data_IF_930967651773
#
_entry.id   IF_930967651773
#
_cell.length_a   1.000
_cell.length_b   1.000
_cell.length_c   1.000
_cell.angle_alpha   90.00
_cell.angle_beta   90.00
_cell.angle_gamma   90.00
#
_symmetry.space_group_name_H-M   'P 1'
#
loop_
_entity.id
_entity.type
_entity.pdbx_description
1 polymer ?
#
# COMPACT_ATOMS: atom_id res chain seq x y z
N UNK A 1 32.53 -23.76 41.46
CA UNK A 1 31.27 -24.88 40.81
C UNK A 1 30.93 -24.79 39.71
N UNK A 2 31.58 -24.37 38.33
CA UNK A 2 31.76 -25.48 37.30
C UNK A 2 30.30 -25.73 36.52
N UNK A 3 30.31 -25.14 35.31
CA UNK A 3 30.27 -25.58 33.93
C UNK A 3 29.39 -26.73 33.86
N UNK A 4 29.64 -27.24 32.72
CA UNK A 4 28.53 -28.14 31.96
C UNK A 4 26.76 -28.05 32.35
N UNK A 5 25.82 -28.19 31.43
CA UNK A 5 25.84 -28.87 30.12
C UNK A 5 25.38 -27.96 29.46
N UNK A 6 25.41 -27.59 27.91
CA UNK A 6 24.67 -28.66 26.73
C UNK A 6 25.28 -27.91 25.66
N UNK A 7 26.49 -28.66 25.05
CA UNK A 7 26.83 -28.42 23.72
C UNK A 7 26.29 -30.11 23.51
N UNK A 8 25.18 -29.59 22.85
CA UNK A 8 24.51 -30.60 21.67
C UNK A 8 23.39 -29.94 20.76
N UNK A 9 23.44 -30.29 19.93
CA UNK A 9 22.78 -29.28 18.84
C UNK A 9 23.37 -28.63 17.66
N UNK A 10 24.80 -28.54 17.56
CA UNK A 10 25.15 -28.20 15.99
C UNK A 10 25.73 -29.47 15.10
N UNK A 11 24.50 -30.61 14.63
CA UNK A 11 24.39 -31.05 13.58
C UNK A 11 23.40 -31.07 13.23
N UNK A 12 22.51 -31.00 12.25
CA UNK A 12 21.42 -31.74 11.03
C UNK A 12 21.55 -30.59 9.91
N UNK A 13 21.66 -31.40 8.70
CA UNK A 13 21.22 -30.34 7.29
C UNK A 13 22.24 -29.58 6.51
N UNK A 14 23.19 -30.14 6.18
CA UNK A 14 24.22 -30.30 4.93
C UNK A 14 23.06 -31.09 4.62
N UNK A 15 22.23 -30.15 3.25
CA UNK A 15 21.74 -31.00 1.85
C UNK A 15 22.77 -29.90 0.82
N UNK A 16 23.75 -30.38 0.32
CA UNK A 16 24.48 -30.59 -1.08
C UNK A 16 23.27 -31.06 -2.43
N UNK A 17 22.76 -30.11 -3.36
CA UNK A 17 22.14 -30.42 -4.26
C UNK A 17 23.01 -30.38 -5.20
N UNK A 18 24.02 -31.94 -5.23
CA UNK A 18 24.60 -31.93 -6.71
C UNK A 18 23.41 -31.62 -8.33
N UNK A 19 24.02 -30.85 -9.16
CA UNK A 19 23.76 -30.63 -10.40
C UNK A 19 24.81 -30.52 -11.61
N UNK A 20 24.82 -31.24 -12.60
CA UNK A 20 26.27 -31.98 -13.36
C UNK A 20 26.72 -30.24 -14.36
N UNK A 21 27.76 -30.01 -13.83
CA UNK A 21 28.45 -29.15 -15.23
C UNK A 21 28.97 -30.17 -16.06
N UNK A 22 27.99 -29.94 -17.19
CA UNK A 22 28.82 -29.97 -18.75
C UNK A 22 27.64 -30.15 -19.91
N UNK A 23 27.45 -29.04 -20.48
CA UNK A 23 26.70 -28.67 -21.80
C UNK A 23 27.23 -27.74 -22.12
N UNK A 24 28.00 -26.91 -23.04
CA UNK A 24 28.33 -25.20 -23.73
C UNK A 24 27.23 -25.23 -24.76
N UNK A 25 26.43 -24.19 -24.37
CA UNK A 25 25.44 -23.74 -25.34
C UNK A 25 25.46 -22.55 -25.35
N UNK A 26 25.20 -22.07 -26.62
CA UNK A 26 25.50 -20.59 -27.13
C UNK A 26 24.24 -19.84 -26.60
N UNK A 27 24.90 -18.38 -26.78
CA UNK A 27 23.83 -17.69 -25.98
C UNK A 27 22.79 -16.89 -27.17
N UNK A 28 21.24 -16.81 -26.91
CA UNK A 28 20.59 -16.81 -27.90
C UNK A 28 20.09 -15.15 -28.27
N UNK A 29 20.20 -14.79 -29.55
CA UNK A 29 20.59 -13.08 -29.92
C UNK A 29 19.41 -12.56 -29.76
N UNK A 30 18.38 -12.58 -28.92
CA UNK A 30 16.99 -11.88 -28.73
C UNK A 30 16.58 -11.55 -26.99
N UNK A 31 16.29 -10.58 -26.89
CA UNK A 31 15.92 -10.24 -25.33
C UNK A 31 14.70 -10.80 -25.26
N UNK A 32 14.40 -11.98 -24.22
CA UNK A 32 12.93 -12.35 -24.16
C UNK A 32 12.26 -11.77 -22.83
N UNK A 33 11.47 -10.97 -22.65
CA UNK A 33 11.02 -10.60 -21.50
C UNK A 33 9.82 -11.40 -20.46
N UNK A 34 9.95 -11.51 -19.61
CA UNK A 34 9.70 -11.87 -17.50
C UNK A 34 8.58 -10.63 -17.67
N UNK A 35 7.55 -10.73 -17.25
CA UNK A 35 6.71 -10.37 -16.52
C UNK A 35 6.47 -11.26 -14.70
N UNK A 36 6.85 -9.99 -13.66
CA UNK A 36 6.76 -10.93 -12.27
C UNK A 36 5.55 -9.97 -11.49
N UNK A 37 4.41 -10.60 -11.39
CA UNK A 37 3.29 -9.72 -10.68
C UNK A 37 3.62 -10.43 -9.02
N UNK A 38 4.27 -10.00 -8.20
CA UNK A 38 3.96 -10.28 -6.85
C UNK A 38 5.39 -9.24 -6.04
N UNK A 39 4.94 -8.81 -4.91
CA UNK A 39 6.29 -8.08 -3.97
C UNK A 39 6.68 -10.01 -3.45
N UNK A 40 8.16 -9.40 -3.15
CA UNK A 40 9.18 -9.85 -2.01
C UNK A 40 10.45 -9.18 -2.73
N UNK A 41 10.52 -8.52 -1.89
CA UNK A 41 12.27 -8.11 -1.60
C UNK A 41 13.50 -9.14 -1.68
N UNK A 42 13.98 -9.56 -2.77
CA UNK A 42 15.29 -10.43 -2.41
C UNK A 42 16.20 -9.95 -3.88
N UNK A 43 17.15 -8.79 -3.17
CA UNK A 43 17.92 -8.28 -4.34
C UNK A 43 19.42 -9.33 -4.65
N UNK A 44 19.28 -9.95 -5.12
CA UNK A 44 20.78 -10.83 -6.19
C UNK A 44 21.57 -10.11 -6.88
N UNK A 45 22.84 -9.64 -5.89
CA UNK A 45 23.75 -9.03 -6.66
C UNK A 45 24.57 -9.54 -7.61
N UNK A 46 24.28 -9.10 -9.06
CA UNK A 46 25.59 -9.87 -9.99
C UNK A 46 26.55 -9.79 -9.30
N UNK A 47 27.47 -10.81 -9.55
CA UNK A 47 29.13 -11.14 -9.15
C UNK A 47 29.97 -10.54 -10.50
N UNK A 48 30.50 -8.93 -9.75
CA UNK A 48 31.98 -8.84 -10.34
C UNK A 48 32.98 -8.42 -9.55
N UNK A 49 34.02 -8.54 -9.22
CA UNK A 49 35.22 -8.38 -8.64
C UNK A 49 35.38 -8.57 -7.36
N UNK A 50 36.57 -9.54 -7.37
CA UNK A 50 37.17 -10.32 -5.98
C UNK A 50 38.23 -8.81 -5.71
N UNK A 51 38.16 -8.59 -4.79
CA UNK A 51 39.41 -7.55 -3.62
C UNK A 51 38.82 -7.15 -2.78
N UNK A 52 39.62 -7.70 -1.69
CA UNK A 52 39.37 -7.12 -0.27
C UNK A 52 37.81 -6.88 0.33
N UNK A 53 38.07 -6.62 1.70
CA UNK A 53 38.82 -7.52 2.83
C UNK A 53 37.67 -7.93 3.86
N UNK A 54 38.21 -9.25 4.51
CA UNK A 54 37.54 -9.67 6.01
C UNK A 54 37.28 -8.81 6.88
N UNK A 55 36.58 -8.16 7.63
CA UNK A 55 36.47 -8.10 9.14
C UNK A 55 35.74 -8.10 10.16
N UNK A 56 35.50 -9.17 10.96
CA UNK A 56 34.50 -9.67 11.73
C UNK A 56 34.40 -8.70 13.16
N UNK A 57 33.08 -8.68 13.67
CA UNK A 57 32.89 -8.23 15.06
C UNK A 57 33.88 -7.51 16.08
N UNK A 58 33.66 -6.30 16.54
CA UNK A 58 34.16 -5.98 17.74
C UNK A 58 33.10 -4.71 18.33
N UNK A 59 32.63 -4.84 19.23
CA UNK A 59 31.70 -3.78 20.25
C UNK A 59 32.60 -2.91 21.11
N UNK A 60 32.32 -2.12 21.36
CA UNK A 60 32.44 -1.15 22.71
C UNK A 60 33.39 -0.35 22.67
N UNK A 61 32.81 1.31 22.98
CA UNK A 61 33.57 2.84 23.46
C UNK A 61 33.75 3.47 22.23
N UNK A 62 33.68 5.04 22.86
CA UNK A 62 33.31 6.20 22.63
C UNK A 62 33.90 7.39 21.82
N UNK A 63 32.93 8.34 21.31
CA UNK A 63 33.35 9.56 20.52
C UNK A 63 34.54 9.89 19.36
N UNK A 64 33.56 10.73 18.35
CA UNK A 64 33.58 11.72 18.13
C UNK A 64 32.76 12.08 16.86
N UNK A 65 32.34 12.82 16.51
CA UNK A 65 31.48 13.50 15.37
C UNK A 65 31.53 13.54 14.13
N UNK A 66 30.81 12.24 13.10
CA UNK A 66 30.73 12.48 11.62
C UNK A 66 29.87 12.34 11.62
N UNK A 67 29.06 13.43 10.78
CA UNK A 67 27.73 13.39 9.92
C UNK A 67 27.44 12.17 8.89
N UNK A 68 26.25 11.65 8.85
CA UNK A 68 25.57 11.50 8.51
C UNK A 68 25.93 9.76 7.85
N UNK A 69 25.00 8.57 8.39
CA UNK A 69 24.67 7.37 7.92
C UNK A 69 23.33 6.89 8.70
N UNK A 70 21.98 7.10 8.29
CA UNK A 70 21.13 6.50 8.25
C UNK A 70 20.01 7.11 7.48
N UNK A 71 20.31 7.69 5.80
CA UNK A 71 19.63 8.00 5.21
C UNK A 71 19.73 7.09 3.38
N UNK A 72 19.79 6.14 4.28
CA UNK A 72 20.02 5.21 3.14
C UNK A 72 18.82 4.07 2.63
N UNK A 73 18.22 3.77 3.78
CA UNK A 73 17.07 2.76 3.60
C UNK A 73 15.87 3.89 3.36
N UNK A 74 15.97 4.93 3.06
CA UNK A 74 14.55 5.76 2.44
C UNK A 74 14.71 6.16 1.06
N UNK A 75 15.73 5.76 0.46
CA UNK A 75 15.43 5.75 -1.22
C UNK A 75 14.62 4.74 -2.05
N UNK A 76 13.82 3.62 -1.39
CA UNK A 76 13.53 2.58 -2.47
C UNK A 76 11.95 2.72 -2.44
N UNK A 77 11.28 3.94 -2.00
CA UNK A 77 10.03 4.15 -2.79
C UNK A 77 9.04 5.17 -3.47
N UNK A 78 10.16 5.77 -4.36
CA UNK A 78 9.77 6.98 -5.29
C UNK A 78 11.22 6.92 -6.74
N UNK A 79 10.88 6.41 -7.49
CA UNK A 79 11.41 7.14 -8.55
C UNK A 79 12.01 5.61 -10.08
N UNK A 80 11.11 5.65 -11.00
CA UNK A 80 11.80 6.21 -11.81
C UNK A 80 12.85 5.16 -12.34
N UNK A 81 13.33 4.38 -13.42
CA UNK A 81 14.51 3.74 -13.92
C UNK A 81 15.30 4.72 -14.63
N UNK A 82 16.01 5.17 -14.15
CA UNK A 82 17.37 5.61 -14.56
C UNK A 82 18.30 4.86 -14.88
N UNK A 83 18.44 4.69 -16.44
CA UNK A 83 19.70 3.88 -16.87
C UNK A 83 20.35 4.67 -16.94
N UNK A 84 21.60 4.52 -16.39
CA UNK A 84 22.73 5.34 -17.09
C UNK A 84 23.71 4.99 -18.06
N UNK A 85 23.65 5.69 -18.79
CA UNK A 85 24.63 5.03 -20.46
C UNK A 85 25.93 5.75 -20.61
N UNK A 86 27.08 4.80 -20.05
CA UNK A 86 28.78 5.05 -19.86
C UNK A 86 29.23 5.88 -20.94
N UNK A 87 28.64 6.11 -22.37
CA UNK A 87 29.11 6.50 -23.54
C UNK A 87 28.86 7.88 -23.88
N UNK A 88 28.84 8.94 -23.10
CA UNK A 88 29.12 10.37 -24.08
C UNK A 88 29.97 11.10 -22.94
N UNK A 89 31.36 10.80 -23.46
CA UNK A 89 32.37 11.84 -23.46
C UNK A 89 32.67 12.29 -24.55
N UNK A 90 32.73 13.94 -24.36
CA UNK A 90 33.18 14.38 -25.59
C UNK A 90 31.87 15.35 -26.64
N UNK A 91 31.19 16.32 -25.57
CA UNK A 91 31.10 17.47 -26.84
C UNK A 91 30.55 18.79 -25.78
N UNK A 92 31.06 19.67 -25.91
CA UNK A 92 31.03 20.93 -25.32
C UNK A 92 29.96 21.49 -25.79
N UNK A 93 28.55 22.17 -25.40
CA UNK A 93 27.71 23.03 -26.27
C UNK A 93 26.26 22.33 -26.40
N UNK A 94 25.89 21.42 -25.85
CA UNK A 94 24.40 21.16 -25.79
C UNK A 94 23.49 20.81 -24.73
N UNK A 95 22.74 22.02 -24.18
CA UNK A 95 21.75 21.75 -23.18
C UNK A 95 21.27 20.65 -24.11
N UNK A 96 20.84 19.09 -23.35
CA UNK A 96 20.15 18.20 -23.38
C UNK A 96 19.56 18.28 -22.07
N UNK A 97 18.21 18.90 -21.72
CA UNK A 97 17.61 19.04 -20.71
C UNK A 97 16.63 17.76 -20.80
N UNK A 98 16.66 16.86 -20.09
CA UNK A 98 16.14 16.28 -19.73
C UNK A 98 14.78 16.48 -19.06
N UNK A 99 13.72 16.76 -19.63
CA UNK A 99 12.32 17.28 -19.29
C UNK A 99 11.81 16.25 -18.70
N UNK A 100 11.90 16.15 -17.31
CA UNK A 100 11.56 15.40 -16.16
C UNK A 100 10.30 15.66 -16.13
N UNK A 101 9.30 15.47 -16.63
CA UNK A 101 7.56 16.24 -16.24
C UNK A 101 7.10 14.92 -16.20
N UNK A 102 6.34 15.31 -15.03
CA UNK A 102 5.35 14.44 -14.22
C UNK A 102 4.05 15.07 -14.54
N UNK A 103 3.36 14.58 -15.59
CA UNK A 103 1.64 14.64 -15.42
C UNK A 103 0.72 13.97 -14.50
N UNK A 104 0.03 14.35 -13.55
CA UNK A 104 -0.72 13.11 -12.56
C UNK A 104 -1.57 12.92 -13.04
N UNK A 105 -1.89 11.79 -13.64
CA UNK A 105 -3.82 11.40 -13.58
C UNK A 105 -4.62 11.87 -12.80
N UNK A 106 -5.61 12.45 -13.06
CA UNK A 106 -7.06 12.69 -12.06
C UNK A 106 -7.70 11.08 -11.75
N UNK A 107 -7.54 10.71 -10.92
CA UNK A 107 -8.08 9.63 -10.27
C UNK A 107 -9.57 9.68 -9.72
N UNK A 108 -10.49 10.38 -10.21
CA UNK A 108 -11.62 11.17 -9.73
C UNK A 108 -12.18 9.96 -8.79
N UNK A 109 -12.80 10.44 -7.70
CA UNK A 109 -13.37 11.78 -7.38
C UNK A 109 -12.37 12.41 -6.55
N UNK A 110 -12.32 13.93 -6.13
CA UNK A 110 -11.74 14.72 -5.52
C UNK A 110 -10.57 15.02 -6.34
N UNK A 111 -10.31 15.73 -7.40
CA UNK A 111 -9.05 16.76 -7.93
C UNK A 111 -7.81 16.63 -7.41
N UNK A 112 -7.28 15.18 -7.79
CA UNK A 112 -5.79 15.34 -7.14
C UNK A 112 -4.86 16.36 -7.14
N UNK A 113 -4.63 17.36 -6.35
CA UNK A 113 -4.04 18.71 -6.52
C UNK A 113 -3.05 18.81 -5.88
N UNK A 114 -2.95 17.28 -5.07
CA UNK A 114 -1.42 16.82 -4.11
C UNK A 114 -0.57 16.17 -4.70
N UNK A 115 0.50 15.72 -4.75
CA UNK A 115 1.84 15.12 -5.27
C UNK A 115 1.71 13.55 -4.39
N UNK A 116 1.97 12.21 -4.78
CA UNK A 116 2.06 11.20 -3.87
C UNK A 116 0.82 10.00 -4.00
N UNK A 117 -0.02 10.32 -4.61
CA UNK A 117 -0.77 8.98 -5.26
C UNK A 117 -1.26 8.58 -4.18
N UNK A 118 -1.77 7.25 -4.66
CA UNK A 118 -3.16 6.58 -3.80
C UNK A 118 -2.42 6.46 -2.27
N UNK A 119 -1.39 6.21 -2.15
CA UNK A 119 -0.52 5.69 -1.17
C UNK A 119 0.02 6.91 0.07
N UNK A 120 -0.15 7.52 -0.62
CA UNK A 120 0.10 9.02 0.04
C UNK A 120 -1.46 9.48 0.47
N UNK A 121 -1.85 9.81 -0.31
CA UNK A 121 -3.32 10.30 -0.29
C UNK A 121 -4.52 10.07 0.62
N UNK A 122 -4.42 8.54 0.42
CA UNK A 122 -5.73 7.85 0.44
C UNK A 122 -5.85 6.42 0.89
N UNK A 123 -4.45 5.52 0.96
CA UNK A 123 -3.77 4.81 1.60
C UNK A 123 -2.87 4.14 2.33
N UNK A 124 -1.56 3.86 2.28
CA UNK A 124 -0.86 3.91 3.43
C UNK A 124 -0.30 4.75 4.06
N UNK A 125 -0.42 5.74 3.89
CA UNK A 125 -0.47 6.73 5.19
C UNK A 125 -1.23 7.14 6.06
N UNK A 126 -2.68 7.68 5.28
CA UNK A 126 -3.77 7.87 6.30
C UNK A 126 -4.27 6.30 6.77
N UNK A 127 -4.14 5.44 6.12
CA UNK A 127 -4.36 4.49 7.30
C UNK A 127 -3.54 3.97 8.39
N UNK A 128 -2.03 3.74 8.19
CA UNK A 128 -1.02 3.86 9.03
C UNK A 128 -1.20 4.76 10.55
N UNK A 129 -1.64 6.16 10.07
CA UNK A 129 -1.83 6.99 10.92
C UNK A 129 -3.26 6.68 11.73
N UNK A 130 -4.15 6.50 11.21
CA UNK A 130 -5.18 5.93 12.04
C UNK A 130 -4.84 4.35 12.84
N UNK A 131 -3.69 3.65 12.16
CA UNK A 131 -4.06 2.27 13.01
C UNK A 131 -3.12 2.51 13.93
N UNK A 132 -1.87 3.27 14.15
CA UNK A 132 -1.40 3.99 15.32
C UNK A 132 -2.52 4.80 15.99
N UNK A 133 -3.02 5.23 15.61
CA UNK A 133 -3.89 6.33 16.97
C UNK A 133 -5.01 5.41 17.67
N UNK A 134 -5.49 4.73 16.92
CA UNK A 134 -6.52 4.08 17.29
C UNK A 134 -5.98 2.69 18.18
N UNK A 135 -4.60 2.20 18.20
CA UNK A 135 -4.20 1.50 18.69
C UNK A 135 -3.58 2.11 20.08
N UNK A 136 -2.82 3.07 20.06
CA UNK A 136 -2.10 3.77 21.70
C UNK A 136 -4.04 4.46 22.53
N UNK A 137 -4.96 4.60 20.94
CA UNK A 137 -6.08 4.51 22.51
C UNK A 137 -7.10 3.35 22.74
N UNK A 138 -6.82 2.16 22.22
CA UNK A 138 -7.09 0.79 22.58
C UNK A 138 -5.96 0.51 23.70
N UNK A 139 -4.71 0.78 23.97
CA UNK A 139 -3.50 0.54 24.71
C UNK A 139 -3.69 1.34 25.85
N UNK A 140 -4.58 2.31 25.54
CA UNK A 140 -4.78 3.29 26.63
C UNK A 140 -5.58 2.94 27.84
N UNK A 141 -6.29 2.18 27.39
CA UNK A 141 -7.49 2.12 28.03
C UNK A 141 -7.67 0.31 28.61
N UNK A 142 -7.00 -0.74 27.72
CA UNK A 142 -6.73 -1.97 28.24
C UNK A 142 -5.92 -2.58 28.75
N UNK A 143 -4.57 -2.04 28.25
CA UNK A 143 -3.13 -2.66 28.30
C UNK A 143 -2.34 -2.06 29.50
N UNK A 144 -2.05 -0.57 29.40
CA UNK A 144 -1.01 -0.06 29.85
C UNK A 144 -0.92 0.05 32.12
N UNK A 145 -2.32 -0.05 31.87
CA UNK A 145 -2.25 -0.15 33.56
C UNK A 145 -1.91 -1.48 34.40
N UNK A 146 -1.81 -2.38 32.94
CA UNK A 146 -0.65 -3.78 33.71
C UNK A 146 0.60 -3.35 33.69
N UNK A 147 1.25 -2.10 33.27
CA UNK A 147 2.23 -2.07 33.30
C UNK A 147 2.73 -0.91 34.24
N UNK A 148 1.41 -0.68 35.25
CA UNK A 148 2.07 0.34 36.46
C UNK A 148 1.67 1.80 36.11
N UNK A 149 0.70 2.09 34.70
CA UNK A 149 0.63 3.51 34.52
C UNK A 149 -1.26 3.54 34.75
N UNK A 150 -1.90 3.96 35.48
CA UNK A 150 -2.93 4.43 36.00
C UNK A 150 -3.74 5.65 35.33
N UNK A 151 -4.41 5.49 34.37
CA UNK A 151 -5.31 6.44 33.46
C UNK A 151 -6.51 6.64 33.70
N UNK A 152 -7.13 7.83 33.82
CA UNK A 152 -8.53 7.95 34.42
C UNK A 152 -8.97 8.98 33.03
N UNK A 153 -10.48 8.66 32.67
CA UNK A 153 -10.90 9.49 31.81
C UNK A 153 -10.75 9.61 30.41
N UNK A 154 -10.10 8.47 29.97
CA UNK A 154 -9.59 8.67 28.45
C UNK A 154 -10.96 8.34 27.95
N UNK A 155 -10.94 9.33 26.54
CA UNK A 155 -12.47 9.56 25.66
C UNK A 155 -11.95 9.84 24.43
N UNK A 156 -12.52 9.21 23.32
CA UNK A 156 -12.16 9.33 21.83
C UNK A 156 -12.39 10.68 21.21
N UNK A 157 -11.51 11.60 20.46
CA UNK A 157 -11.73 12.77 20.10
C UNK A 157 -11.66 12.71 18.53
N UNK A 158 -12.56 12.17 17.72
CA UNK A 158 -12.52 11.88 16.51
C UNK A 158 -12.13 12.88 15.87
N UNK A 159 -12.68 13.97 15.73
CA UNK A 159 -11.85 15.01 14.85
C UNK A 159 -10.77 15.58 14.78
N UNK A 160 -10.39 15.35 16.12
CA UNK A 160 -8.64 15.82 15.92
C UNK A 160 -7.95 14.64 15.60
N UNK A 161 -8.44 12.88 16.00
CA UNK A 161 -7.71 12.30 15.20
C UNK A 161 -7.61 12.30 13.76
N UNK A 162 -8.78 12.01 12.90
CA UNK A 162 -8.58 12.65 11.56
C UNK A 162 -7.77 13.68 11.31
N UNK A 163 -7.92 14.91 11.92
CA UNK A 163 -6.99 16.33 11.74
C UNK A 163 -5.39 15.77 11.76
N UNK A 164 -5.11 15.50 12.78
CA UNK A 164 -3.77 14.47 13.04
C UNK A 164 -3.43 13.48 11.80
N UNK A 165 -4.00 13.01 11.28
CA UNK A 165 -4.18 11.82 9.93
C UNK A 165 -3.67 12.81 8.72
N UNK A 166 -4.50 14.11 8.60
CA UNK A 166 -5.19 15.10 7.90
C UNK A 166 -3.05 16.12 7.62
N UNK A 167 -2.72 16.05 8.98
CA UNK A 167 -1.47 16.40 9.26
C UNK A 167 -0.54 16.27 8.48
N UNK A 168 -0.74 14.75 8.82
CA UNK A 168 0.86 13.57 8.29
C UNK A 168 0.54 13.53 6.83
N UNK A 169 -0.32 13.23 6.35
CA UNK A 169 -0.75 13.62 4.45
C UNK A 169 -0.17 14.57 4.46
N UNK A 170 -0.72 15.99 4.62
CA UNK A 170 -0.22 17.05 4.73
C UNK A 170 1.03 18.13 4.41
N UNK A 171 1.60 16.93 5.50
CA UNK A 171 3.83 17.27 5.73
C UNK A 171 4.05 16.41 4.71
N UNK A 172 3.98 15.24 4.35
CA UNK A 172 4.57 14.48 3.35
C UNK A 172 4.34 14.44 1.90
N UNK A 173 2.95 15.10 1.83
CA UNK A 173 2.29 16.21 0.04
C UNK A 173 3.36 16.82 -0.22
N UNK A 174 3.72 17.78 0.76
CA UNK A 174 4.37 19.03 0.81
C UNK A 174 5.78 18.22 0.40
N UNK A 175 5.83 17.92 1.17
CA UNK A 175 7.61 17.15 1.29
C UNK A 175 8.30 16.89 -0.33
N UNK A 176 7.05 15.70 -0.58
CA UNK A 176 7.38 15.26 -2.41
C UNK A 176 7.22 16.80 -3.33
N UNK A 177 6.57 17.65 -2.78
CA UNK A 177 6.63 18.99 -3.87
C UNK A 177 7.87 19.55 -3.44
N UNK A 178 8.34 19.83 -2.54
CA UNK A 178 9.08 20.20 -2.19
C UNK A 178 10.87 19.35 -3.03
N UNK A 179 10.81 18.12 -3.09
CA UNK A 179 11.64 17.01 -3.83
C UNK A 179 11.49 17.50 -5.25
N UNK A 180 10.41 17.60 -5.63
CA UNK A 180 10.41 17.97 -7.08
C UNK A 180 10.94 19.66 -8.00
N UNK A 181 10.80 20.18 -6.95
CA UNK A 181 11.67 21.70 -6.79
C UNK A 181 12.94 21.62 -6.70
N UNK A 182 13.56 20.63 -6.00
CA UNK A 182 14.40 20.64 -5.70
C UNK A 182 15.40 19.57 -7.11
N UNK A 183 15.06 19.19 -7.66
CA UNK A 183 15.13 18.39 -8.66
C UNK A 183 14.81 18.88 -10.10
N UNK A 184 14.05 20.06 -10.10
CA UNK A 184 14.11 20.66 -10.88
C UNK A 184 12.94 19.91 -12.18
N UNK A 185 11.74 19.02 -11.37
CA UNK A 185 10.51 18.44 -11.91
C UNK A 185 9.62 19.50 -12.24
N UNK A 186 9.06 19.54 -13.37
CA UNK A 186 8.43 20.04 -13.85
C UNK A 186 7.06 19.61 -13.51
N UNK A 187 6.16 20.16 -12.72
CA UNK A 187 4.69 19.45 -11.87
C UNK A 187 3.74 20.11 -12.61
N UNK A 188 3.05 19.09 -13.61
CA UNK A 188 1.59 19.74 -14.30
C UNK A 188 0.47 19.35 -13.92
N UNK A 189 -0.43 20.14 -13.42
CA UNK A 189 -1.58 19.74 -12.65
C UNK A 189 -2.39 19.71 -13.72
N UNK A 190 -3.10 18.32 -13.93
CA UNK A 190 -3.67 18.09 -15.11
C UNK A 190 -3.82 16.41 -15.29
N UNK A 191 -5.20 16.43 -15.98
CA UNK A 191 -4.92 14.84 -16.59
C UNK A 191 -4.68 14.57 -18.01
N UNK A 192 -3.50 14.19 -18.19
CA UNK A 192 -3.07 13.45 -19.15
C UNK A 192 -4.03 12.39 -19.70
N UNK A 193 -3.79 13.09 -21.21
CA UNK A 193 -4.25 11.87 -22.34
C UNK A 193 -3.36 11.63 -23.59
N UNK A 194 -3.29 10.41 -23.62
CA UNK A 194 -2.25 9.99 -25.40
C UNK A 194 -3.14 11.24 -26.72
N UNK A 195 -2.23 11.48 -27.26
CA UNK A 195 -2.32 12.32 -28.26
C UNK A 195 -2.11 11.22 -29.86
N UNK A 196 -0.68 11.07 -29.14
CA UNK A 196 -0.03 9.95 -29.72
C UNK A 196 1.26 9.49 -29.50
N UNK A 197 1.86 8.19 -29.61
CA UNK A 197 3.17 8.03 -29.03
C UNK A 197 3.83 8.91 -28.17
N UNK A 198 4.12 10.25 -29.02
CA UNK A 198 5.15 10.72 -28.08
C UNK A 198 4.35 12.54 -27.68
N UNK A 199 2.96 12.66 -27.69
CA UNK A 199 2.43 13.44 -27.41
C UNK A 199 1.11 13.55 -26.34
N UNK A 200 0.79 13.55 -25.21
CA UNK A 200 0.20 14.40 -24.42
C UNK A 200 -0.36 15.46 -24.48
N UNK A 201 -1.91 15.28 -24.20
CA UNK A 201 -2.86 16.90 -23.98
C UNK A 201 -2.69 16.73 -22.20
N UNK A 202 -2.84 17.54 -21.64
CA UNK A 202 -3.34 18.06 -20.52
C UNK A 202 -4.44 18.50 -20.18
N UNK A 203 -5.63 18.38 -19.77
CA UNK A 203 -6.38 18.88 -19.17
C UNK A 203 -6.56 19.31 -17.64
N UNK A 204 -6.16 20.61 -17.69
CA UNK A 204 -5.69 21.41 -16.50
C UNK A 204 -6.49 21.76 -15.56
N UNK A 205 -6.04 21.37 -14.28
CA UNK A 205 -7.23 21.46 -13.20
C UNK A 205 -7.48 22.84 -12.48
N UNK A 206 -6.62 23.68 -13.03
CA UNK A 206 -7.19 25.63 -13.37
C UNK A 206 -7.97 25.47 -14.43
N UNK A 207 -8.35 24.53 -15.19
CA UNK A 207 -8.83 24.78 -16.62
C UNK A 207 -7.86 25.58 -17.45
N UNK A 208 -8.45 24.79 -19.05
CA UNK A 208 -7.64 25.02 -19.77
C UNK A 208 -6.64 23.96 -20.39
N UNK A 209 -5.88 23.73 -22.00
CA UNK A 209 -5.45 22.59 -22.12
C UNK A 209 -3.47 22.97 -22.06
N UNK A 210 -2.75 21.93 -22.01
CA UNK A 210 -1.68 22.40 -22.40
C UNK A 210 -1.23 20.73 -23.17
N UNK A 211 -0.47 21.35 -24.12
CA UNK A 211 0.03 20.03 -24.75
C UNK A 211 1.63 19.50 -24.64
N UNK A 212 1.89 18.35 -24.84
CA UNK A 212 3.43 17.90 -23.98
C UNK A 212 3.94 16.89 -24.77
N UNK A 213 4.87 17.41 -25.73
CA UNK A 213 5.69 15.99 -26.29
C UNK A 213 6.85 15.93 -25.55
N UNK A 214 7.02 14.42 -25.75
CA UNK A 214 7.91 13.59 -24.98
C UNK A 214 8.36 12.35 -25.97
N UNK A 215 9.88 12.09 -25.34
CA UNK A 215 10.36 11.32 -27.05
C UNK A 215 10.24 9.58 -25.98
N UNK A 216 10.19 9.71 -24.77
CA UNK A 216 9.89 8.34 -23.73
C UNK A 216 8.57 9.01 -22.90
N UNK A 217 7.21 8.26 -22.74
CA UNK A 217 6.56 8.50 -21.49
C UNK A 217 6.25 6.91 -21.00
N UNK A 218 6.43 7.24 -19.72
CA UNK A 218 5.69 6.27 -18.68
C UNK A 218 4.56 6.27 -18.01
N UNK A 219 3.82 5.35 -18.04
CA UNK A 219 2.72 5.63 -17.50
C UNK A 219 2.72 4.61 -15.92
N UNK A 220 2.04 5.80 -15.29
CA UNK A 220 2.50 5.42 -13.83
C UNK A 220 0.62 6.05 -13.13
N UNK A 221 -0.35 5.67 -13.31
CA UNK A 221 -1.56 5.85 -13.60
C UNK A 221 -2.05 5.03 -11.94
N UNK A 222 -1.86 4.18 -11.88
CA UNK A 222 -2.24 3.77 -10.36
C UNK A 222 -3.12 3.11 -10.36
N UNK A 223 -3.47 2.40 -9.38
CA UNK A 223 -4.95 1.58 -9.08
C UNK A 223 -6.38 2.34 -8.61
N UNK A 224 -7.79 2.17 -8.34
CA UNK A 224 -8.46 1.78 -7.97
C UNK A 224 -9.55 1.34 -7.25
N UNK A 225 -10.34 1.51 -6.77
CA UNK A 225 -10.94 0.73 -5.92
C UNK A 225 -12.10 -0.04 -6.47
N UNK A 226 -12.82 -1.42 -6.36
CA UNK A 226 -13.17 -1.86 -7.07
C UNK A 226 -14.79 -2.26 -6.45
N UNK A 227 -15.62 -1.37 -6.39
CA UNK A 227 -17.20 -1.17 -6.36
C UNK A 227 -17.53 -2.58 -5.84
N UNK A 228 -18.27 -2.72 -5.60
CA UNK A 228 -19.55 -4.03 -5.60
C UNK A 228 -20.31 -3.93 -6.84
N UNK A 229 -20.27 -5.05 -7.58
CA UNK A 229 -21.16 -5.22 -9.17
C UNK A 229 -22.65 -4.64 -8.78
N UNK A 230 -23.15 -3.39 -9.43
CA UNK A 230 -24.26 -2.92 -9.88
C UNK A 230 -24.28 -2.40 -8.63
N UNK A 231 -23.08 -1.58 -7.30
CA UNK A 231 -23.93 -0.78 -6.27
C UNK A 231 -22.90 0.03 -5.91
N UNK A 232 -22.42 1.22 -6.85
CA UNK A 232 -21.26 2.61 -6.60
C UNK A 232 -21.11 2.30 -5.20
N UNK A 233 -20.03 3.25 -4.64
CA UNK A 233 -19.96 3.53 -3.12
C UNK A 233 -20.64 5.34 -3.24
N UNK A 234 -21.49 5.87 -1.99
CA UNK A 234 -21.87 6.83 -1.57
C UNK A 234 -21.08 7.44 -1.10
N UNK A 235 -19.46 6.74 -0.28
CA UNK A 235 -18.83 7.16 0.54
C UNK A 235 -19.42 7.83 1.66
N UNK A 236 -20.56 7.22 2.28
CA UNK A 236 -21.30 7.35 3.58
C UNK A 236 -21.54 6.91 4.43
N UNK A 237 -22.15 5.33 3.30
CA UNK A 237 -22.78 4.22 4.41
C UNK A 237 -22.26 3.44 3.48
N UNK A 238 -22.09 3.24 2.13
CA UNK A 238 -21.32 2.28 1.41
C UNK A 238 -20.24 2.91 1.11
N UNK A 239 -19.17 2.56 1.52
CA UNK A 239 -17.82 3.17 1.22
C UNK A 239 -16.66 2.22 0.68
N UNK A 240 -15.85 2.86 -0.09
CA UNK A 240 -14.31 2.55 -0.30
C UNK A 240 -13.68 2.45 0.89
N UNK A 241 -12.17 2.18 0.70
CA UNK A 241 -11.14 2.61 1.56
C UNK A 241 -10.84 4.16 2.19
N UNK A 242 -11.21 4.93 0.99
CA UNK A 242 -11.78 6.64 0.28
C UNK A 242 -12.30 6.60 2.01
N UNK A 243 -13.87 6.84 1.72
CA UNK A 243 -14.78 7.25 2.60
C UNK A 243 -14.35 6.20 4.05
N UNK A 244 -14.03 5.16 4.28
CA UNK A 244 -13.62 4.74 5.37
C UNK A 244 -12.47 5.15 6.21
N UNK A 245 -11.67 5.98 5.26
CA UNK A 245 -10.41 7.51 6.11
C UNK A 245 -10.81 8.25 6.48
N UNK A 246 -12.54 8.66 6.35
CA UNK A 246 -13.15 9.79 6.51
C UNK A 246 -14.20 10.09 6.99
N UNK A 247 -14.56 9.00 7.81
CA UNK A 247 -16.39 8.66 8.90
C UNK A 247 -16.21 9.90 9.20
N UNK A 248 -16.99 10.64 9.52
CA UNK A 248 -17.45 12.02 10.76
C UNK A 248 -17.79 10.90 12.13
N UNK A 249 -18.34 9.67 12.25
CA UNK A 249 -18.44 9.20 13.49
C UNK A 249 -18.24 7.87 13.33
N UNK A 250 -18.02 7.05 14.43
CA UNK A 250 -17.38 5.62 14.59
C UNK A 250 -18.96 4.96 14.50
N UNK A 251 -19.02 4.03 13.86
CA UNK A 251 -20.36 3.23 13.35
C UNK A 251 -20.72 2.34 14.41
N UNK A 252 -22.18 2.03 14.56
CA UNK A 252 -22.03 1.15 15.71
C UNK A 252 -22.13 -0.31 15.06
N UNK A 253 -22.29 -0.39 14.08
CA UNK A 253 -22.12 -1.94 13.28
C UNK A 253 -21.30 -1.66 11.77
N UNK A 254 -20.25 -2.04 11.58
CA UNK A 254 -19.48 -2.05 10.39
C UNK A 254 -18.95 -3.25 9.79
N UNK A 255 -19.68 -3.38 8.72
CA UNK A 255 -19.67 -5.44 7.81
C UNK A 255 -18.73 -4.62 6.59
N UNK A 256 -17.49 -5.92 6.67
CA UNK A 256 -16.37 -5.37 5.96
C UNK A 256 -16.61 -6.36 4.73
N UNK A 257 -16.42 -6.02 3.70
CA UNK A 257 -16.76 -7.33 2.61
C UNK A 257 -15.29 -7.27 1.87
N UNK A 258 -14.74 -8.35 1.56
CA UNK A 258 -13.19 -8.38 1.58
C UNK A 258 -12.73 -8.74 3.10
N UNK A 259 -12.14 -9.89 3.52
CA UNK A 259 -11.11 -10.26 4.40
C UNK A 259 -9.72 -9.89 4.11
N UNK A 260 -9.32 -9.31 2.97
CA UNK A 260 -7.80 -8.95 2.53
C UNK A 260 -7.54 -7.82 3.06
N UNK A 261 -6.07 -7.28 3.02
CA UNK A 261 -4.89 -6.32 4.25
C UNK A 261 -5.92 -4.70 3.77
N UNK A 262 -6.09 -4.65 3.50
CA UNK A 262 -7.06 -3.07 3.49
C UNK A 262 -8.55 -3.51 4.43
N UNK A 263 -9.36 -4.36 3.96
CA UNK A 263 -10.39 -4.23 4.48
C UNK A 263 -9.98 -4.32 6.50
N UNK A 264 -8.95 -5.33 6.49
CA UNK A 264 -8.59 -6.09 8.19
C UNK A 264 -7.89 -5.04 8.26
N UNK A 265 -6.93 -4.04 7.93
CA UNK A 265 -6.85 -2.71 8.72
C UNK A 265 -7.67 -1.67 9.23
N UNK A 266 -8.12 -1.54 8.00
CA UNK A 266 -9.57 -0.61 8.33
C UNK A 266 -10.56 -0.69 9.49
N UNK A 267 -11.23 -1.99 9.06
CA UNK A 267 -11.78 -2.98 10.36
C UNK A 267 -11.01 -2.82 11.80
N UNK A 268 -9.59 -2.97 11.80
CA UNK A 268 -8.99 -3.04 13.13
C UNK A 268 -9.12 -1.79 13.44
N UNK A 269 -9.15 -0.43 12.59
CA UNK A 269 -9.02 0.74 13.36
C UNK A 269 -10.42 1.06 13.61
N UNK A 270 -11.62 1.33 13.76
CA UNK A 270 -13.02 1.05 14.14
C UNK A 270 -13.53 0.11 14.52
N UNK A 271 -12.96 -1.04 14.58
CA UNK A 271 -13.39 -1.63 15.89
C UNK A 271 -12.78 -1.26 17.36
N UNK A 272 -11.50 -0.76 17.04
CA UNK A 272 -10.52 -0.15 18.45
C UNK A 272 -10.81 0.90 18.32
N UNK A 273 -11.68 1.67 18.02
CA UNK A 273 -12.70 3.12 18.14
C UNK A 273 -14.13 2.80 18.72
N UNK A 274 -14.44 1.49 19.03
CA UNK A 274 -15.59 0.90 19.85
C UNK A 274 -16.69 0.55 18.12
N UNK A 275 -16.74 0.34 17.16
CA UNK A 275 -17.41 -0.07 15.99
C UNK A 275 -17.50 -1.93 16.45
N UNK A 276 -18.90 -2.29 16.05
CA UNK A 276 -18.90 -4.02 16.04
C UNK A 276 -18.48 -4.53 14.56
N UNK A 277 -17.52 -4.73 14.32
CA UNK A 277 -16.86 -5.59 12.74
C UNK A 277 -17.43 -6.85 12.62
N UNK A 278 -17.83 -6.56 11.33
CA UNK A 278 -18.23 -8.01 10.74
C UNK A 278 -17.66 -8.16 9.58
N UNK A 279 -16.32 -8.98 9.29
CA UNK A 279 -16.16 -9.46 8.14
C UNK A 279 -16.34 -10.49 7.76
N UNK A 280 -17.14 -10.28 6.20
CA UNK A 280 -17.52 -11.17 5.33
C UNK A 280 -16.70 -11.69 4.20
N UNK A 281 -16.26 -12.89 3.78
CA UNK A 281 -14.92 -13.13 3.09
C UNK A 281 -15.75 -14.36 2.07
N UNK A 282 -15.78 -14.08 0.82
CA UNK A 282 -15.89 -15.50 0.08
C UNK A 282 -14.97 -16.27 0.05
N UNK A 283 -14.24 -16.40 0.18
CA UNK A 283 -12.35 -17.15 0.46
C UNK A 283 -12.88 -17.65 1.81
N UNK A 284 -11.95 -18.88 1.93
CA UNK A 284 -11.86 -19.83 3.24
C UNK A 284 -10.89 -19.37 4.49
N UNK A 285 -10.34 -18.82 3.90
CA UNK A 285 -9.53 -17.62 4.75
C UNK A 285 -9.29 -16.36 4.76
N UNK A 286 -7.90 -15.75 5.73
CA UNK A 286 -8.31 -14.07 5.70
C UNK A 286 -6.66 -13.51 5.48
N UNK A 287 -6.38 -12.39 4.93
CA UNK A 287 -5.16 -12.10 4.55
C UNK A 287 -4.90 -11.70 3.26
N UNK A 288 -5.33 -11.87 2.58
CA UNK A 288 -5.93 -11.89 0.65
C UNK A 288 -4.81 -12.76 0.47
N UNK A 289 -4.57 -12.99 -1.08
CA UNK A 289 -3.87 -13.87 -1.78
C UNK A 289 -2.11 -13.76 -1.59
N UNK A 290 -1.41 -14.67 -1.49
CA UNK A 290 -0.16 -15.31 -1.00
C UNK A 290 0.01 -15.07 0.76
N UNK A 291 -0.17 -14.90 1.22
CA UNK A 291 -0.64 -15.19 2.78
C UNK A 291 -0.26 -16.45 2.98
N UNK A 292 0.76 -16.52 3.85
CA UNK A 292 1.28 -17.67 4.79
C UNK A 292 -0.37 -18.58 5.00
N UNK A 293 -0.56 -20.01 4.98
CA UNK A 293 -2.09 -20.69 5.69
C UNK A 293 -2.13 -20.51 7.60
N UNK A 294 -1.04 -20.64 7.87
CA UNK A 294 -0.39 -20.98 9.38
C UNK A 294 -0.61 -19.68 9.86
N UNK A 295 0.00 -18.40 9.16
CA UNK A 295 0.19 -17.13 9.31
C UNK A 295 -1.56 -16.87 9.57
N UNK A 296 -1.97 -16.59 8.96
CA UNK A 296 -3.59 -16.33 8.42
C UNK A 296 -4.05 -17.20 9.47
N UNK A 297 -4.30 -18.36 9.95
CA UNK A 297 -5.45 -18.78 10.96
C UNK A 297 -4.73 -18.55 12.53
N UNK A 298 -3.70 -18.06 12.49
CA UNK A 298 -2.74 -17.49 13.95
C UNK A 298 -3.60 -16.01 13.77
N UNK A 299 -3.72 -15.22 13.16
CA UNK A 299 -3.73 -13.96 12.42
C UNK A 299 -5.19 -13.52 12.74
N UNK A 300 -6.47 -14.71 12.63
CA UNK A 300 -7.40 -14.33 12.79
C UNK A 300 -8.15 -14.90 14.13
N UNK A 301 -7.39 -15.85 14.45
CA UNK A 301 -7.01 -16.21 15.78
C UNK A 301 -7.11 -15.01 16.87
N UNK A 302 -6.50 -14.20 16.57
CA UNK A 302 -5.56 -12.78 17.07
C UNK A 302 -6.86 -11.79 17.17
N UNK A 303 -7.52 -11.62 15.87
CA UNK A 303 -8.22 -10.80 15.63
C UNK A 303 -9.69 -10.64 15.79
N UNK A 304 -9.91 -12.16 16.01
CA UNK A 304 -11.63 -12.69 17.22
C UNK A 304 -11.37 -12.47 18.35
N UNK A 305 -10.21 -12.66 18.78
CA UNK A 305 -10.38 -12.19 20.28
C UNK A 305 -9.90 -10.48 20.53
N UNK A 306 -9.92 -9.94 19.52
CA UNK A 306 -10.09 -8.68 19.41
C UNK A 306 -11.65 -8.33 19.41
N UNK A 307 -12.32 -9.33 19.07
CA UNK A 307 -13.99 -8.61 18.99
C UNK A 307 -14.33 -8.76 17.82
N UNK A 308 -13.26 -8.99 16.52
CA UNK A 308 -13.78 -9.35 15.10
C UNK A 308 -14.88 -10.51 14.87
N UNK A 309 -15.96 -10.51 14.15
CA UNK A 309 -16.63 -11.25 13.70
C UNK A 309 -16.43 -11.60 12.67
N UNK A 310 -15.92 -12.93 12.15
CA UNK A 310 -15.60 -13.63 10.10
C UNK A 310 -17.13 -14.46 9.90
N UNK A 311 -17.28 -14.00 8.67
CA UNK A 311 -18.26 -14.83 7.58
C UNK A 311 -17.35 -15.59 6.91
N UNK A 312 -16.23 -16.14 6.69
CA UNK A 312 -15.55 -17.24 5.73
C UNK A 312 -16.69 -17.74 4.69
N UNK A 313 -16.07 -18.47 3.53
CA UNK A 313 -16.91 -19.52 2.35
C UNK A 313 -18.45 -18.41 2.59
N UNK A 314 -18.05 -16.94 2.36
CA UNK A 314 -19.46 -16.79 2.31
C UNK A 314 -19.46 -15.34 1.22
N UNK A 315 -20.67 -15.53 0.35
CA UNK A 315 -20.83 -14.79 -0.77
C UNK A 315 -21.77 -13.85 -0.48
N UNK A 316 -21.60 -12.33 -0.65
CA UNK A 316 -22.59 -11.25 -0.58
C UNK A 316 -22.87 -11.05 -2.10
N UNK A 317 -24.40 -11.12 -2.32
CA UNK A 317 -25.21 -11.19 -3.28
C UNK A 317 -26.04 -9.80 -3.45
N UNK A 318 -25.90 -9.23 -1.96
CA UNK A 318 -26.60 -7.92 -2.91
C UNK A 318 -26.57 -6.98 -1.56
N UNK A 319 -26.61 -5.48 -2.05
CA UNK A 319 -26.02 -4.34 -1.07
C UNK A 319 -27.37 -3.38 -1.13
N UNK A 320 -27.91 -2.77 -0.18
CA UNK A 320 -29.05 -2.44 -0.43
C UNK A 320 -29.25 -1.32 0.24
N UNK A 321 -28.91 0.14 0.65
CA UNK A 321 -29.15 1.11 1.62
C UNK A 321 -30.69 1.61 1.66
N UNK A 322 -30.64 1.33 3.04
CA UNK A 322 -32.28 2.22 3.42
C UNK A 322 -31.99 3.27 4.49
N UNK A 323 -31.94 4.78 3.88
CA UNK A 323 -31.59 5.02 4.97
C UNK A 323 -30.18 4.81 5.54
N UNK A 324 -30.26 5.03 6.70
CA UNK A 324 -28.95 4.90 7.51
C UNK A 324 -28.78 3.65 7.86
N UNK A 325 -29.57 2.48 7.31
CA UNK A 325 -28.72 1.29 7.24
C UNK A 325 -28.72 0.62 6.51
N UNK A 326 -28.00 -0.11 6.33
CA UNK A 326 -27.22 -0.89 4.78
C UNK A 326 -27.42 -2.48 5.23
N UNK A 327 -28.62 -2.72 4.44
CA UNK A 327 -28.88 -4.42 4.22
C UNK A 327 -27.51 -5.18 3.25
N UNK A 328 -27.26 -6.27 4.13
CA UNK A 328 -26.17 -6.94 3.07
C UNK A 328 -27.63 -8.57 3.23
N UNK A 329 -27.90 -9.16 2.14
CA UNK A 329 -27.87 -10.35 1.64
C UNK A 329 -26.70 -11.06 1.40
N UNK A 330 -26.40 -12.35 2.73
CA UNK A 330 -25.52 -13.36 1.83
C UNK A 330 -25.52 -14.40 1.99
N UNK A 331 -24.84 -15.57 1.44
CA UNK A 331 -25.29 -16.63 0.91
C UNK A 331 -23.60 -17.90 1.28
N UNK A 332 -24.02 -18.88 1.87
CA UNK A 332 -22.52 -19.44 2.43
C UNK A 332 -22.45 -20.01 1.34
N UNK A 333 -21.07 -20.28 0.75
CA UNK A 333 -20.81 -21.02 -0.61
C UNK A 333 -20.88 -22.54 -0.65
N UNK A 334 -20.89 -22.64 0.49
CA UNK A 334 -20.72 -24.76 0.94
C UNK A 334 -22.24 -24.96 1.02
N UNK A 335 -23.30 -24.37 1.64
CA UNK A 335 -24.38 -24.85 1.87
C UNK A 335 -25.49 -24.15 1.15
N UNK A 336 -25.48 -23.46 0.48
CA UNK A 336 -26.51 -21.83 0.01
C UNK A 336 -27.20 -21.12 0.91
N UNK A 337 -26.75 -21.64 2.20
CA UNK A 337 -27.49 -20.98 3.25
C UNK A 337 -27.45 -19.45 3.21
N UNK A 338 -28.77 -19.10 2.92
CA UNK A 338 -29.65 -17.03 3.08
C UNK A 338 -28.95 -16.55 4.14
N UNK A 339 -28.95 -15.80 4.35
CA UNK A 339 -28.88 -14.97 5.91
C UNK A 339 -29.11 -13.44 5.15
N UNK A 340 -29.81 -12.58 6.09
CA UNK A 340 -30.11 -11.15 5.94
C UNK A 340 -28.82 -10.31 7.52
N UNK A 341 -27.72 -9.30 6.83
CA UNK A 341 -26.67 -8.36 7.72
C UNK A 341 -27.50 -7.10 7.67
N UNK A 342 -27.37 -6.38 8.44
CA UNK A 342 -27.76 -4.96 8.26
C UNK A 342 -26.73 -4.40 8.99
N UNK A 343 -26.12 -3.38 8.77
CA UNK A 343 -24.98 -2.14 9.09
C UNK A 343 -25.34 -1.06 9.20
N UNK A 344 -24.59 0.08 10.33
CA UNK A 344 -25.04 1.26 9.89
C UNK A 344 -23.48 1.78 8.52
N UNK A 345 -22.78 0.96 8.55
CA UNK A 345 -21.72 1.34 7.23
C UNK A 345 -21.36 0.20 6.79
N UNK A 346 -21.03 -0.24 5.74
CA UNK A 346 -20.19 -0.95 4.94
C UNK A 346 -19.13 -0.90 3.99
N UNK A 347 -17.78 -1.26 4.81
CA UNK A 347 -16.36 -1.13 3.60
C UNK A 347 -16.62 -2.24 2.91
N UNK A 348 -16.70 -1.68 1.33
CA UNK A 348 -16.07 -2.53 0.34
C UNK A 348 -14.93 -2.76 0.19
N UNK A 349 -13.57 -3.47 0.61
CA UNK A 349 -12.34 -3.59 -0.01
C UNK A 349 -12.25 -5.44 -0.68
N UNK A 350 -12.85 -5.80 -1.36
CA UNK A 350 -12.47 -6.74 -2.33
C UNK A 350 -11.45 -6.85 -3.26
N UNK A 351 -10.63 -5.87 -3.31
CA UNK A 351 -9.94 -5.33 -4.31
C UNK A 351 -9.35 -4.19 -4.92
N UNK A 352 -8.12 -3.71 -6.06
CA UNK A 352 -8.53 -2.77 -6.71
C UNK A 352 -7.93 -3.16 -8.15
N UNK A 353 -8.10 -2.16 -9.34
CA UNK A 353 -8.28 -2.67 -10.29
C UNK A 353 -7.26 -1.26 -10.98
N UNK A 354 -6.52 -1.97 -12.35
CA UNK A 354 -5.72 -1.11 -12.95
C UNK A 354 -6.27 0.37 -13.42
N UNK A 355 -5.78 1.34 -13.01
CA UNK A 355 -6.77 2.32 -13.73
C UNK A 355 -5.91 3.44 -14.74
N UNK A 356 -7.19 3.19 -16.17
CA UNK A 356 -6.56 3.57 -17.36
C UNK A 356 -7.47 4.50 -17.70
N UNK A 357 -8.39 5.04 -17.20
CA UNK A 357 -9.82 5.68 -17.67
C UNK A 357 -9.32 7.05 -18.04
N UNK A 358 -9.60 7.46 -19.42
CA UNK A 358 -9.30 8.76 -19.55
C UNK A 358 -7.69 8.72 -20.55
N UNK A 359 -6.89 8.04 -20.62
CA UNK A 359 -5.52 7.92 -20.85
C UNK A 359 -5.62 8.37 -22.43
N UNK A 360 -6.75 7.62 -23.08
CA UNK A 360 -6.97 7.58 -24.91
C UNK A 360 -5.96 6.61 -24.77
N UNK A 361 -5.72 5.40 -24.60
CA UNK A 361 -4.76 4.04 -24.73
C UNK A 361 -4.87 3.93 -26.10
N UNK A 362 -6.20 3.76 -27.14
CA UNK A 362 -5.99 3.34 -28.42
C UNK A 362 -5.65 4.42 -29.46
N UNK A 363 -5.11 5.89 -28.71
CA UNK A 363 -4.22 6.14 -29.66
C UNK A 363 -2.94 6.26 -29.92
N UNK A 364 -2.54 5.40 -29.13
CA UNK A 364 -0.88 4.40 -29.22
C UNK A 364 -0.77 2.97 -29.08
N UNK A 365 -2.41 2.50 -29.74
CA UNK A 365 -1.96 1.33 -29.85
C UNK A 365 -2.21 0.21 -28.87
#
# INVERSE_FOLDING_TARGET
>A
MYLTVSKALTSLFSFTVDWPLNETLHPPSSPTFYLSTQWTSSIVFPKRDRRAAHWSLLAEKPCRKRNGTLYEAWRAMTLLSLEEDPEATSLLSKRHSWVKRRVVPDLGEKKRGALGGTCLNVGCIPSKAMLNNSHIYHQTLHDIKSRGIDVDGVSLNLPNMLKAKDTSVTGLTKGVEGLFKKYKVDYIKGTGSFVSANKLKVDLLEGGEEQIEAKNVIIATGSDAMAFPGVPFDEERIVSSTGALSLQEVPKKLTVIGGGVIGLELGSVWSRLGAEVTVVEFMSGIGGVGIDEEIAKSFQKILTKQGFKFKLNTKVTSLKREGDVVTIEVEGAKDGKKETLTSDVVLVAIGRRPYTDGLNLEAIG
#
